data_IF_219498955599
#
_entry.id   IF_219498955599
#
_cell.length_a   1.000
_cell.length_b   1.000
_cell.length_c   1.000
_cell.angle_alpha   90.00
_cell.angle_beta   90.00
_cell.angle_gamma   90.00
#
_symmetry.space_group_name_H-M   'P 1'
#
loop_
_entity.id
_entity.type
_entity.pdbx_description
1 polymer ?
#
# COMPACT_ATOMS: atom_id res chain seq x y z
N UNK A 1 -3.49 -18.82 -26.99
CA UNK A 1 -2.64 -18.43 -26.27
C UNK A 1 -2.65 -17.22 -25.51
N UNK A 2 -3.83 -16.94 -25.22
CA UNK A 2 -4.60 -15.71 -25.02
C UNK A 2 -4.57 -15.54 -23.14
N UNK A 3 -4.38 -16.61 -22.39
CA UNK A 3 -4.57 -16.06 -20.94
C UNK A 3 -3.56 -16.08 -20.48
N UNK A 4 -2.18 -16.33 -20.57
CA UNK A 4 -0.87 -16.15 -20.10
C UNK A 4 -0.65 -14.78 -20.32
N UNK A 5 -0.89 -14.28 -21.45
CA UNK A 5 -0.82 -13.22 -21.99
C UNK A 5 -1.31 -12.31 -20.84
N UNK A 6 -3.03 -12.01 -20.49
CA UNK A 6 -3.51 -11.83 -19.81
C UNK A 6 -3.16 -11.48 -18.13
N UNK A 7 -2.76 -12.92 -17.88
CA UNK A 7 -2.02 -13.01 -16.24
C UNK A 7 -0.73 -12.18 -16.73
N UNK A 8 0.15 -11.92 -17.25
CA UNK A 8 1.40 -11.43 -17.43
C UNK A 8 1.12 -10.17 -17.70
N UNK A 9 0.26 -9.35 -18.22
CA UNK A 9 -0.05 -8.17 -18.30
C UNK A 9 -0.58 -7.39 -16.80
N UNK A 10 -1.70 -7.88 -15.99
CA UNK A 10 -1.91 -7.75 -14.74
C UNK A 10 -0.67 -7.47 -13.39
N UNK A 11 -0.45 -8.79 -13.62
CA UNK A 11 0.85 -9.07 -12.88
C UNK A 11 1.56 -7.81 -12.92
N UNK A 12 2.66 -7.72 -13.90
CA UNK A 12 3.26 -6.55 -14.72
C UNK A 12 2.80 -4.82 -14.17
N UNK A 13 1.28 -4.68 -14.50
CA UNK A 13 0.71 -3.94 -13.64
C UNK A 13 0.13 -3.15 -12.57
N UNK A 14 0.33 -4.57 -11.76
CA UNK A 14 0.31 -4.40 -10.36
C UNK A 14 1.70 -4.03 -9.89
N UNK A 15 2.69 -4.79 -10.20
CA UNK A 15 3.92 -4.44 -9.90
C UNK A 15 4.75 -2.91 -10.50
N UNK A 16 4.07 -2.39 -11.23
CA UNK A 16 4.46 -1.05 -11.86
C UNK A 16 3.88 -0.16 -10.90
N UNK A 17 2.43 -0.41 -10.37
CA UNK A 17 1.61 0.33 -9.25
C UNK A 17 2.32 0.26 -7.93
N UNK A 18 3.37 -0.57 -7.55
CA UNK A 18 3.77 -0.59 -6.38
C UNK A 18 5.44 -0.89 -6.51
N UNK A 19 6.18 -0.23 -8.00
CA UNK A 19 7.40 -0.18 -7.73
C UNK A 19 8.44 0.14 -6.31
N UNK A 20 7.59 1.07 -6.31
CA UNK A 20 8.53 2.09 -4.87
C UNK A 20 8.29 0.74 -3.77
N UNK A 21 7.61 -0.16 -3.67
CA UNK A 21 7.16 -0.91 -2.20
C UNK A 21 8.19 -2.44 -1.85
N UNK A 22 8.60 -2.50 -3.60
CA UNK A 22 8.90 -4.27 -4.23
C UNK A 22 10.23 -3.70 -5.13
N UNK A 23 11.17 -3.02 -4.99
CA UNK A 23 12.33 -3.72 -5.55
C UNK A 23 12.64 -4.82 -5.75
N UNK A 24 12.44 -5.42 -4.43
CA UNK A 24 13.45 -6.87 -3.72
C UNK A 24 12.93 -7.89 -3.40
N UNK A 25 12.01 -7.93 -4.13
CA UNK A 25 10.96 -9.37 -3.42
C UNK A 25 10.79 -10.08 -4.51
N UNK A 26 11.59 -11.51 -4.86
CA UNK A 26 12.02 -11.94 -6.21
C UNK A 26 10.51 -13.10 -6.09
N UNK A 27 9.69 -12.77 -5.54
CA UNK A 27 8.38 -14.11 -5.29
C UNK A 27 7.01 -13.42 -5.48
N UNK A 28 6.78 -12.27 -5.75
CA UNK A 28 5.26 -11.82 -5.05
C UNK A 28 4.13 -12.26 -5.77
N UNK A 29 4.28 -13.05 -6.69
CA UNK A 29 3.38 -13.42 -7.88
C UNK A 29 2.67 -14.94 -6.88
N UNK A 30 3.22 -15.26 -5.62
CA UNK A 30 3.00 -16.51 -4.78
C UNK A 30 1.82 -15.31 -3.94
N UNK A 31 1.95 -14.45 -3.99
CA UNK A 31 1.30 -13.43 -3.10
C UNK A 31 -0.10 -13.34 -3.74
N UNK A 32 -0.30 -13.53 -5.30
CA UNK A 32 -1.37 -13.32 -6.14
C UNK A 32 -2.47 -13.56 -5.94
N UNK A 33 -3.95 -12.86 -4.93
CA UNK A 33 -5.07 -13.14 -5.47
C UNK A 33 -5.94 -13.19 -6.14
N UNK A 34 -6.67 -13.82 -7.02
CA UNK A 34 -6.67 -13.75 -8.64
C UNK A 34 -8.22 -13.83 -7.78
N UNK A 35 -9.11 -12.89 -8.76
CA UNK A 35 -10.55 -12.50 -8.95
C UNK A 35 -10.81 -13.87 -10.13
N UNK A 36 -12.07 -14.22 -10.11
CA UNK A 36 -12.87 -14.84 -10.81
C UNK A 36 -12.84 -14.52 -12.45
N UNK A 37 -12.59 -12.76 -12.51
CA UNK A 37 -12.40 -12.41 -13.82
C UNK A 37 -11.13 -12.45 -14.44
N UNK A 38 -9.59 -13.12 -13.66
CA UNK A 38 -8.88 -13.03 -13.90
C UNK A 38 -7.79 -11.60 -13.69
N UNK A 39 -8.40 -10.73 -12.41
CA UNK A 39 -7.84 -9.76 -12.11
C UNK A 39 -7.11 -9.92 -10.93
N UNK A 40 -6.01 -9.36 -10.61
CA UNK A 40 -5.69 -9.43 -8.87
C UNK A 40 -6.36 -8.55 -8.24
N UNK A 41 -7.13 -9.77 -7.23
CA UNK A 41 -7.52 -8.90 -6.09
C UNK A 41 -6.42 -8.44 -5.39
N UNK A 42 -6.18 -6.58 -5.32
CA UNK A 42 -5.56 -6.18 -5.21
C UNK A 42 -5.76 -5.66 -3.86
N UNK A 43 -6.50 -5.74 -2.82
CA UNK A 43 -6.72 -5.42 -1.71
C UNK A 43 -6.33 -6.85 -1.18
N UNK A 44 -7.00 -7.75 -1.25
CA UNK A 44 -5.88 -9.06 -0.53
C UNK A 44 -4.76 -9.47 -0.68
N UNK A 45 -4.47 -9.32 -1.93
CA UNK A 45 -3.11 -9.54 -2.27
C UNK A 45 -2.28 -8.51 -1.13
N UNK A 46 -2.71 -7.54 -1.40
CA UNK A 46 -1.91 -6.28 -0.30
C UNK A 46 -1.71 -7.06 0.81
N UNK A 47 -2.87 -7.13 1.54
CA UNK A 47 -3.25 -7.57 3.14
C UNK A 47 -2.12 -8.87 3.32
N UNK A 48 -2.16 -9.75 2.38
CA UNK A 48 -1.49 -10.99 2.16
C UNK A 48 0.24 -10.41 2.24
N UNK A 49 0.69 -9.88 1.52
CA UNK A 49 2.14 -9.15 1.72
C UNK A 49 1.69 -8.28 3.46
N UNK A 50 1.27 -7.89 3.44
CA UNK A 50 1.24 -6.50 4.88
C UNK A 50 1.48 -7.36 5.84
N UNK A 51 0.63 -8.64 5.80
CA UNK A 51 0.80 -9.83 7.10
C UNK A 51 1.94 -10.44 6.98
N UNK A 52 2.49 -10.96 5.82
CA UNK A 52 4.31 -11.76 6.15
C UNK A 52 5.43 -10.88 6.54
N UNK A 53 5.85 -11.52 7.78
CA UNK A 53 6.95 -11.23 8.44
C UNK A 53 8.58 -11.12 7.75
N UNK A 54 8.40 -11.48 6.61
CA UNK A 54 9.66 -11.45 5.43
C UNK A 54 9.78 -10.44 5.03
N UNK A 55 8.67 -9.70 4.48
CA UNK A 55 8.84 -8.57 4.68
C UNK A 55 9.28 -7.36 5.03
N UNK A 56 10.15 -6.31 4.36
CA UNK A 56 10.59 -5.52 5.02
C UNK A 56 9.03 -4.01 6.01
N UNK A 57 9.51 -3.45 6.92
CA UNK A 57 8.80 -3.03 8.10
C UNK A 57 8.06 -1.53 6.93
N UNK A 58 9.21 -1.45 6.69
CA UNK A 58 8.67 -0.09 5.59
C UNK A 58 8.18 -0.29 4.59
N UNK A 59 8.05 -1.31 3.60
CA UNK A 59 7.64 -1.81 2.55
C UNK A 59 6.17 -2.62 2.93
N UNK A 60 6.18 -3.14 4.32
CA UNK A 60 4.33 -3.49 5.01
C UNK A 60 4.02 -2.48 4.73
N UNK A 61 4.77 -0.94 5.36
CA UNK A 61 4.03 -0.03 5.75
C UNK A 61 3.29 1.26 4.79
N UNK A 62 4.42 0.97 3.92
CA UNK A 62 4.03 1.63 2.89
C UNK A 62 2.68 1.15 1.48
N UNK A 63 2.68 -0.37 1.62
CA UNK A 63 1.56 -0.78 0.91
C UNK A 63 0.44 -1.06 2.06
N UNK A 64 0.14 -1.00 3.48
CA UNK A 64 -0.86 -0.71 4.29
C UNK A 64 -1.07 1.07 4.17
N UNK A 65 -0.40 1.75 3.45
CA UNK A 65 -0.70 3.06 3.96
C UNK A 65 -1.39 3.32 2.05
N UNK A 66 -0.63 2.87 1.15
CA UNK A 66 -1.37 3.20 0.12
C UNK A 66 -3.04 2.49 -0.40
N UNK A 67 -3.43 1.58 0.57
CA UNK A 67 -4.52 0.59 0.80
C UNK A 67 -5.35 1.54 1.48
N UNK A 68 -4.63 2.42 2.54
CA UNK A 68 -5.47 3.29 3.44
C UNK A 68 -5.82 2.46 4.22
N UNK A 69 -5.08 1.21 4.51
CA UNK A 69 -5.79 -0.31 5.99
C UNK A 69 -5.33 0.50 6.93
N UNK A 70 -5.62 1.21 7.63
CA UNK A 70 -5.47 2.13 8.71
C UNK A 70 -5.19 1.09 10.37
N UNK A 71 -5.79 0.50 9.97
CA UNK A 71 -4.90 -0.91 11.26
C UNK A 71 -3.73 -1.45 11.44
N UNK A 72 -3.56 -1.83 10.08
CA UNK A 72 -2.29 -2.31 9.96
C UNK A 72 -0.93 -1.03 9.79
N UNK A 73 -1.82 0.09 9.34
CA UNK A 73 -0.78 1.60 9.36
C UNK A 73 -0.79 1.89 10.52
N UNK A 74 -1.11 1.83 11.51
CA UNK A 74 -1.20 2.28 13.27
C UNK A 74 -0.27 0.83 14.07
N UNK A 75 -0.80 -0.26 13.79
CA UNK A 75 0.23 -1.01 14.29
C UNK A 75 1.33 -0.99 13.75
N UNK A 76 1.83 -1.13 12.35
CA UNK A 76 3.30 -1.09 11.59
C UNK A 76 4.31 0.18 12.38
N UNK A 77 3.38 1.66 12.35
CA UNK A 77 3.81 2.70 13.05
C UNK A 77 4.21 1.98 14.30
N UNK A 78 3.85 1.63 14.88
CA UNK A 78 3.89 1.60 16.44
C UNK A 78 4.96 0.00 16.63
N UNK A 79 5.75 -0.22 15.49
CA UNK A 79 6.96 -1.24 15.55
C UNK A 79 8.29 -0.73 14.99
N UNK A 80 7.86 0.26 14.07
CA UNK A 80 9.20 1.08 13.61
C UNK A 80 9.97 1.85 14.23
N UNK A 81 11.25 1.49 14.31
CA UNK A 81 11.96 2.19 14.92
C UNK A 81 12.39 4.07 14.38
N UNK A 82 12.54 4.96 15.10
CA UNK A 82 12.64 6.01 14.73
C UNK A 82 13.70 6.85 13.90
N UNK A 83 14.30 5.89 13.23
CA UNK A 83 15.18 6.02 12.01
C UNK A 83 14.09 5.76 10.80
N UNK A 84 13.49 4.65 10.92
CA UNK A 84 12.80 4.05 9.75
C UNK A 84 11.55 4.96 9.88
N UNK A 85 11.32 6.01 11.24
CA UNK A 85 10.04 6.74 11.12
C UNK A 85 10.34 7.83 10.54
N UNK A 86 11.50 8.62 10.68
CA UNK A 86 12.06 9.79 10.09
C UNK A 86 11.92 9.72 9.03
N UNK A 87 12.51 8.32 8.03
CA UNK A 87 12.28 8.13 6.70
C UNK A 87 11.37 8.47 5.93
N UNK A 88 10.03 7.69 6.79
CA UNK A 88 8.36 7.81 6.53
C UNK A 88 8.22 9.36 6.47
N UNK A 89 8.63 9.70 7.64
CA UNK A 89 8.01 11.24 7.92
C UNK A 89 8.53 12.69 6.93
N UNK A 90 9.69 12.27 6.75
CA UNK A 90 10.39 13.04 5.35
C UNK A 90 10.11 12.44 3.78
N UNK A 91 9.14 11.65 3.46
CA UNK A 91 8.32 11.31 2.58
C UNK A 91 6.93 12.65 2.45
N UNK A 92 6.51 13.18 0.94
CA UNK A 92 5.65 13.83 0.63
C UNK A 92 4.54 13.08 -0.25
N UNK A 93 4.95 11.50 0.05
CA UNK A 93 3.74 10.88 -0.34
C UNK A 93 2.72 10.56 0.38
N UNK A 94 1.78 9.21 0.15
CA UNK A 94 0.83 9.09 1.12
C UNK A 94 1.19 8.13 2.28
N UNK A 95 2.42 7.60 2.60
CA UNK A 95 3.08 6.61 3.56
C UNK A 95 4.02 8.29 4.59
N UNK A 96 4.41 9.21 3.69
CA UNK A 96 4.98 10.01 4.75
C UNK A 96 3.79 11.39 5.55
N UNK A 97 2.60 11.52 4.74
CA UNK A 97 1.32 11.81 5.12
C UNK A 97 0.96 11.19 6.29
N UNK A 98 0.79 9.70 6.08
CA UNK A 98 0.30 8.84 7.44
C UNK A 98 1.73 9.18 8.62
N UNK A 99 2.92 9.16 8.40
CA UNK A 99 3.53 9.40 9.06
C UNK A 99 3.25 10.23 10.02
N UNK A 100 3.27 11.46 9.24
CA UNK A 100 3.20 12.76 9.93
C UNK A 100 1.86 13.01 10.96
N UNK A 101 0.77 12.11 10.53
CA UNK A 101 -0.83 12.62 11.07
C UNK A 101 -0.30 11.33 12.60
N UNK A 102 0.70 10.03 12.17
CA UNK A 102 0.35 9.35 13.74
C UNK A 102 1.69 9.99 14.54
N UNK A 103 2.70 10.26 13.62
CA UNK A 103 3.82 11.34 14.78
C UNK A 103 3.44 12.63 15.52
N UNK A 104 2.71 13.64 14.81
CA UNK A 104 2.78 14.57 15.02
C UNK A 104 1.47 15.27 15.01
N UNK A 105 -0.02 14.34 15.17
CA UNK A 105 -1.31 14.56 14.78
C UNK A 105 -1.35 15.83 13.80
N UNK A 106 -0.75 15.72 12.45
CA UNK A 106 -1.09 16.74 11.18
C UNK A 106 -2.29 16.59 10.60
N UNK A 107 -3.28 17.02 10.61
CA UNK A 107 -4.61 16.80 9.72
C UNK A 107 -4.13 16.44 8.34
N UNK A 108 -4.81 14.82 7.79
CA UNK A 108 -4.68 14.54 6.32
C UNK A 108 -5.37 15.21 5.83
N UNK A 109 -4.99 15.78 4.55
CA UNK A 109 -5.66 16.25 3.57
C UNK A 109 -5.66 15.16 2.41
N UNK A 110 -7.23 14.52 2.89
CA UNK A 110 -7.90 13.32 2.40
C UNK A 110 -7.97 13.97 0.50
N UNK A 111 -8.28 14.83 -0.07
CA UNK A 111 -8.51 15.20 -1.05
C UNK A 111 -7.11 15.47 -1.74
N UNK A 112 -6.36 15.71 -0.75
CA UNK A 112 -4.63 15.31 -1.66
C UNK A 112 -4.57 14.13 -2.16
N UNK A 113 -5.03 12.92 -1.05
CA UNK A 113 -4.83 11.92 -0.84
C UNK A 113 -5.37 11.41 -1.87
N UNK A 114 -6.70 11.70 -1.90
CA UNK A 114 -7.60 11.06 -3.07
C UNK A 114 -7.44 11.91 -4.73
N UNK A 115 -6.51 12.30 -4.90
CA UNK A 115 -5.84 12.81 -6.15
C UNK A 115 -4.58 11.76 -6.49
N UNK A 116 -4.06 11.62 -5.42
CA UNK A 116 -2.99 11.01 -5.99
C UNK A 116 -3.24 9.31 -5.56
N UNK A 117 -3.95 9.08 -5.26
CA UNK A 117 -4.67 7.49 -5.36
C UNK A 117 -5.36 7.71 -6.60
N UNK A 118 -6.07 8.41 -7.40
CA UNK A 118 -7.20 8.31 -8.31
C UNK A 118 -6.17 8.36 -9.70
N UNK A 119 -4.74 8.73 -9.58
CA UNK A 119 -3.62 8.86 -10.72
C UNK A 119 -3.04 7.84 -10.41
N UNK A 120 -2.64 6.92 -9.27
CA UNK A 120 -1.69 5.59 -9.57
C UNK A 120 -2.44 4.65 -9.34
N UNK A 121 -4.35 4.29 -8.71
CA UNK A 121 -4.98 3.56 -8.63
C UNK A 121 -5.84 3.46 -9.63
N UNK A 122 -6.33 2.66 -10.58
CA UNK A 122 -7.74 2.63 -11.06
C UNK A 122 -8.50 1.87 -10.89
N UNK A 123 -9.23 3.22 -10.06
CA UNK A 123 -10.93 3.94 -9.45
C UNK A 123 -11.37 2.67 -8.29
N UNK A 124 -10.85 2.08 -8.27
CA UNK A 124 -11.22 0.38 -7.07
C UNK A 124 -11.11 0.25 -5.33
N UNK A 125 -9.56 1.01 -5.43
CA UNK A 125 -9.06 1.07 -4.39
C UNK A 125 -9.55 2.41 -3.71
N UNK A 126 -9.96 2.17 -2.12
CA UNK A 126 -9.79 2.82 -1.41
C UNK A 126 -10.46 3.58 -0.75
N UNK A 127 -11.79 4.56 -1.05
CA UNK A 127 -12.60 5.39 -0.12
C UNK A 127 -13.17 4.82 1.59
N UNK A 128 -12.47 4.09 2.78
CA UNK A 128 -12.94 4.27 3.62
C UNK A 128 -13.54 5.79 4.16
N UNK A 129 -14.67 6.00 4.52
CA UNK A 129 -15.03 7.16 5.51
C UNK A 129 -14.60 6.85 6.80
N UNK A 130 -13.13 7.31 6.52
CA UNK A 130 -12.79 7.30 8.28
C UNK A 130 -13.24 8.47 8.70
N UNK A 131 -14.12 7.89 9.55
CA UNK A 131 -14.49 8.76 10.60
C UNK A 131 -12.67 9.39 11.71
N UNK A 132 -12.50 10.51 11.61
CA UNK A 132 -11.83 11.34 12.48
C UNK A 132 -12.34 10.89 13.87
N UNK A 133 -12.23 10.20 14.64
CA UNK A 133 -12.28 10.07 15.91
C UNK A 133 -11.18 9.61 16.87
N UNK A 134 -10.80 10.48 17.93
CA UNK A 134 -9.62 10.56 18.44
C UNK A 134 -10.04 10.35 19.66
#
# INVERSE_FOLDING_TARGET
MTFVRFVFIESYKWLQDHEKVMLFTTNLQNYFQWTQDNKIDRQKTAKAIIHDDSIDLIDRFTLASHYCIQEDVLSIWGILDDGQKDIVCFGSDIEGMWGKWARYGEEIDWDQITEILFIRFDRQACFPKMKQEK
#
